data_IF_086907169156
#
_entry.id   IF_086907169156
#
_cell.length_a   1.000
_cell.length_b   1.000
_cell.length_c   1.000
_cell.angle_alpha   90.00
_cell.angle_beta   90.00
_cell.angle_gamma   90.00
#
_symmetry.space_group_name_H-M   'P 1'
#
loop_
_entity.id
_entity.type
_entity.pdbx_description
1 polymer ?
#
# COMPACT_ATOMS: atom_id res chain seq x y z
N UNK A 1 30.98 19.92 -5.06
CA UNK A 1 29.74 19.10 -5.12
C UNK A 1 29.55 17.95 -5.89
N UNK A 2 29.44 16.32 -5.46
CA UNK A 2 29.32 15.55 -6.06
C UNK A 2 27.96 15.73 -7.07
N UNK A 3 28.26 14.47 -8.14
CA UNK A 3 26.99 14.59 -9.17
C UNK A 3 26.03 13.31 -8.55
N UNK A 4 24.36 13.85 -8.75
CA UNK A 4 23.73 13.33 -7.95
C UNK A 4 23.32 11.87 -9.10
N UNK A 5 23.87 10.96 -8.42
CA UNK A 5 23.38 9.54 -8.51
C UNK A 5 21.83 8.78 -8.56
N UNK A 6 21.55 8.16 -9.47
CA UNK A 6 20.02 7.69 -9.77
C UNK A 6 20.11 6.69 -8.15
N UNK A 7 19.23 6.84 -7.45
CA UNK A 7 18.85 5.50 -6.24
C UNK A 7 18.20 4.70 -6.58
N UNK A 8 17.92 3.49 -6.79
CA UNK A 8 17.77 2.23 -7.10
C UNK A 8 16.32 1.67 -5.45
N UNK A 9 15.02 1.75 -4.93
CA UNK A 9 14.90 1.41 -4.35
C UNK A 9 14.56 -0.22 -4.16
N UNK A 10 14.30 -0.62 -5.28
CA UNK A 10 14.37 -2.06 -5.51
C UNK A 10 15.74 -2.91 -5.35
N UNK A 11 15.60 -3.80 -4.53
CA UNK A 11 16.47 -4.51 -4.79
C UNK A 11 16.79 -5.48 -5.95
N UNK A 12 17.94 -6.14 -6.38
CA UNK A 12 17.99 -6.90 -7.43
C UNK A 12 18.88 -8.31 -7.61
N UNK A 13 18.23 -9.25 -7.57
CA UNK A 13 19.05 -10.42 -7.48
C UNK A 13 18.85 -11.57 -9.01
N UNK A 14 19.03 -12.69 -9.04
CA UNK A 14 19.21 -13.18 -10.00
C UNK A 14 18.73 -14.71 -9.66
N UNK A 15 17.69 -15.42 -10.70
CA UNK A 15 17.13 -16.59 -10.46
C UNK A 15 17.72 -17.34 -11.12
N UNK A 16 18.70 -18.23 -10.88
CA UNK A 16 19.10 -19.86 -11.63
C UNK A 16 20.72 -19.40 -11.32
N UNK A 17 21.37 -20.69 -11.94
CA UNK A 17 22.48 -20.75 -12.05
C UNK A 17 23.65 -19.56 -12.49
N UNK A 18 23.40 -19.34 -13.16
CA UNK A 18 23.29 -17.67 -14.69
C UNK A 18 23.00 -16.42 -13.83
N UNK A 19 24.65 -15.56 -13.66
CA UNK A 19 24.20 -14.56 -13.76
C UNK A 19 24.26 -13.27 -14.73
N UNK A 20 23.22 -13.61 -15.75
CA UNK A 20 22.93 -12.90 -16.97
C UNK A 20 21.79 -11.65 -16.49
N UNK A 21 21.55 -10.72 -17.47
CA UNK A 21 20.36 -10.10 -17.69
C UNK A 21 18.96 -10.75 -17.60
N UNK A 22 18.92 -12.55 -18.25
CA UNK A 22 17.63 -12.84 -18.49
C UNK A 22 17.44 -13.48 -17.34
N UNK A 23 17.81 -13.72 -16.11
CA UNK A 23 17.74 -13.84 -15.29
C UNK A 23 17.59 -12.93 -13.64
N UNK A 24 17.60 -11.61 -14.11
CA UNK A 24 17.23 -10.53 -13.72
C UNK A 24 15.73 -10.31 -12.86
N UNK A 25 15.86 -10.50 -11.15
CA UNK A 25 14.51 -10.39 -11.21
C UNK A 25 14.62 -9.09 -9.30
N UNK A 26 13.37 -8.73 -9.18
CA UNK A 26 13.45 -7.63 -8.35
C UNK A 26 12.60 -8.18 -7.07
N UNK A 27 13.31 -7.99 -5.70
CA UNK A 27 12.52 -8.04 -4.81
C UNK A 27 11.58 -7.22 -4.20
N UNK A 28 10.43 -7.98 -3.74
CA UNK A 28 8.95 -6.53 -3.64
C UNK A 28 9.52 -5.86 -2.60
N UNK A 29 9.36 -4.39 -3.09
CA UNK A 29 9.75 -2.86 -2.37
C UNK A 29 8.55 -3.20 -0.96
N UNK A 30 6.98 -3.37 -0.99
CA UNK A 30 5.73 -3.93 -0.55
C UNK A 30 5.05 -4.83 -0.68
N UNK A 31 4.15 -5.18 -0.07
CA UNK A 31 3.03 -6.12 -0.07
C UNK A 31 1.90 -5.91 -0.95
N UNK A 32 1.35 -4.82 -1.52
CA UNK A 32 0.85 -4.27 -1.80
C UNK A 32 0.31 -4.54 -3.29
N UNK A 33 1.51 -4.70 -4.15
CA UNK A 33 1.14 -5.20 -5.55
C UNK A 33 0.85 -6.83 -5.75
N UNK A 34 1.05 -7.78 -4.35
CA UNK A 34 0.79 -8.76 -4.47
C UNK A 34 -0.92 -8.92 -4.26
N UNK A 35 -1.27 -7.93 -3.71
CA UNK A 35 -2.83 -7.63 -2.95
C UNK A 35 -4.02 -7.38 -4.83
N UNK A 36 -2.78 -6.54 -5.29
CA UNK A 36 -3.27 -5.92 -6.87
C UNK A 36 -3.49 -7.40 -7.58
N UNK A 37 -2.37 -7.96 -7.83
CA UNK A 37 -2.73 -9.34 -8.51
C UNK A 37 -3.57 -10.04 -9.01
N UNK A 38 -3.64 -10.41 -7.15
CA UNK A 38 -5.09 -11.38 -7.08
C UNK A 38 -6.17 -10.87 -6.43
N UNK A 39 -6.64 -9.64 -6.59
CA UNK A 39 -7.65 -8.75 -6.60
C UNK A 39 -8.41 -9.52 -7.02
N UNK A 40 -8.82 -9.81 -8.67
CA UNK A 40 -9.76 -10.43 -9.36
C UNK A 40 -10.00 -11.83 -9.19
N UNK A 41 -9.02 -12.87 -8.61
CA UNK A 41 -8.91 -14.33 -8.37
C UNK A 41 -9.58 -14.44 -6.98
N UNK A 42 -9.27 -13.38 -6.20
CA UNK A 42 -10.04 -12.82 -4.81
C UNK A 42 -11.53 -12.57 -4.57
N UNK A 43 -12.01 -11.76 -5.68
CA UNK A 43 -13.46 -11.22 -5.79
C UNK A 43 -14.20 -12.18 -6.45
N UNK A 44 -13.38 -13.17 -7.61
CA UNK A 44 -14.19 -14.17 -8.05
C UNK A 44 -14.76 -15.43 -7.40
N UNK A 45 -13.49 -16.18 -6.90
CA UNK A 45 -13.36 -17.36 -6.56
C UNK A 45 -14.15 -17.36 -5.08
N UNK A 46 -14.34 -16.29 -4.06
CA UNK A 46 -14.83 -15.86 -3.13
C UNK A 46 -16.15 -15.30 -3.36
N UNK A 47 -16.82 -14.74 -4.69
CA UNK A 47 -17.98 -14.23 -4.88
C UNK A 47 -17.94 -12.89 -3.71
N UNK A 48 -16.93 -11.72 -3.68
CA UNK A 48 -16.90 -10.92 -2.72
C UNK A 48 -18.28 -9.47 -3.49
N UNK A 49 -18.24 -8.90 -2.80
CA UNK A 49 -19.11 -7.77 -3.13
C UNK A 49 -18.74 -6.45 -2.69
N UNK A 50 -18.22 -5.48 -3.45
CA UNK A 50 -17.90 -4.32 -2.91
C UNK A 50 -19.14 -3.77 -1.58
N UNK A 51 -18.48 -3.23 -0.59
CA UNK A 51 -17.20 -2.87 -0.61
C UNK A 51 -16.51 -4.08 0.49
N UNK A 52 -14.90 -4.53 0.29
CA UNK A 52 -14.26 -5.33 0.63
C UNK A 52 -12.92 -5.60 0.71
N UNK A 53 -12.04 -5.71 1.81
CA UNK A 53 -10.61 -6.05 1.84
C UNK A 53 -10.08 -6.90 1.25
N UNK A 54 -8.92 -6.99 1.42
CA UNK A 54 -7.60 -7.68 1.58
C UNK A 54 -6.39 -7.66 1.51
N UNK A 55 -6.35 -8.84 3.05
CA UNK A 55 -5.20 -8.15 3.71
C UNK A 55 -3.72 -9.12 3.47
N UNK A 56 -2.68 -8.61 3.57
CA UNK A 56 -2.00 -9.62 3.20
C UNK A 56 -0.22 -9.09 4.75
N UNK A 57 0.24 -10.14 5.35
CA UNK A 57 1.45 -10.08 5.81
C UNK A 57 2.13 -10.96 5.05
N UNK A 58 3.39 -9.95 5.10
CA UNK A 58 4.70 -10.76 4.34
C UNK A 58 6.15 -9.37 4.44
N UNK A 59 7.10 -10.57 4.13
CA UNK A 59 8.48 -9.92 3.95
C UNK A 59 8.07 -8.55 2.66
N UNK A 60 8.80 -7.55 3.40
CA UNK A 60 9.24 -6.09 1.72
C UNK A 60 10.62 -5.99 2.00
N UNK A 61 11.38 -5.57 1.13
CA UNK A 61 12.75 -5.43 0.72
C UNK A 61 13.22 -4.17 -0.02
N UNK A 62 13.60 -2.97 1.11
CA UNK A 62 13.86 -1.81 0.84
C UNK A 62 15.44 -1.39 0.24
N UNK A 63 16.27 -1.54 -0.55
CA UNK A 63 17.23 -1.28 -0.76
C UNK A 63 18.08 0.43 0.18
N UNK A 64 17.87 0.39 1.19
CA UNK A 64 18.06 1.59 2.22
C UNK A 64 19.55 2.00 1.72
N UNK A 65 19.65 3.65 1.64
CA UNK A 65 21.09 4.07 1.70
C UNK A 65 21.57 4.32 3.01
N UNK A 66 20.90 4.20 3.81
CA UNK A 66 21.20 3.98 5.53
C UNK A 66 20.44 3.29 6.21
N UNK A 67 20.73 2.03 6.99
CA UNK A 67 20.02 1.55 7.89
C UNK A 67 20.18 2.40 9.69
N UNK A 68 18.72 2.48 10.14
CA UNK A 68 19.18 3.08 11.17
C UNK A 68 18.61 2.99 11.98
N UNK A 69 18.61 3.17 13.38
CA UNK A 69 17.41 3.40 14.72
C UNK A 69 17.24 2.11 15.06
N UNK A 70 18.02 0.67 15.22
CA UNK A 70 18.10 -0.50 15.34
C UNK A 70 17.05 -1.23 14.26
N UNK A 71 16.03 -1.43 14.79
CA UNK A 71 15.18 -2.38 13.64
C UNK A 71 13.95 -1.03 13.06
N UNK A 72 14.48 0.20 13.39
CA UNK A 72 13.21 0.94 13.14
C UNK A 72 13.16 1.19 11.47
N UNK A 73 14.46 1.33 10.72
CA UNK A 73 14.93 1.28 9.21
C UNK A 73 15.47 0.18 8.60
N UNK A 74 15.40 -0.88 8.80
CA UNK A 74 16.04 -1.77 7.69
C UNK A 74 15.99 -2.28 5.94
N UNK A 75 17.01 -3.00 6.03
CA UNK A 75 16.67 -3.47 4.31
C UNK A 75 15.25 -4.36 4.09
N UNK A 76 15.42 -5.18 5.07
CA UNK A 76 14.20 -6.90 5.32
C UNK A 76 13.54 -6.05 6.25
N UNK A 77 12.23 -6.36 6.31
CA UNK A 77 11.04 -5.94 7.28
C UNK A 77 9.70 -6.70 7.16
N UNK A 78 9.14 -7.20 8.08
CA UNK A 78 7.90 -7.28 7.40
C UNK A 78 6.52 -6.15 7.46
N UNK A 79 5.95 -6.18 6.62
CA UNK A 79 4.74 -5.36 6.37
C UNK A 79 3.09 -6.12 6.64
N UNK A 80 2.33 -4.99 7.13
CA UNK A 80 0.66 -5.74 7.10
C UNK A 80 0.20 -4.84 6.57
N UNK A 81 -0.63 -4.76 5.29
CA UNK A 81 -1.36 -4.02 4.60
C UNK A 81 -2.63 -4.91 3.94
N UNK A 82 -3.90 -3.52 4.16
CA UNK A 82 -4.63 -3.63 3.30
C UNK A 82 -5.48 -2.99 2.47
N UNK A 83 -5.73 -3.46 1.36
CA UNK A 83 -6.35 -2.71 0.25
C UNK A 83 -7.94 -3.02 0.50
N UNK A 84 -8.67 -1.79 0.36
CA UNK A 84 -10.22 -2.01 0.54
C UNK A 84 -10.84 -1.22 -0.78
N UNK A 85 -11.53 -2.23 -1.29
CA UNK A 85 -12.05 -2.22 -2.52
C UNK A 85 -13.60 -1.42 -2.14
N UNK A 86 -13.82 -0.22 -2.88
CA UNK A 86 -15.02 0.80 -2.90
C UNK A 86 -15.59 1.38 -4.18
N UNK A 87 -16.90 1.33 -4.05
CA UNK A 87 -17.63 1.85 -5.43
C UNK A 87 -17.02 3.32 -5.64
N UNK A 88 -16.52 3.94 -7.05
CA UNK A 88 -15.80 5.35 -6.96
C UNK A 88 -17.06 5.87 -6.94
N UNK A 89 -16.74 6.90 -5.87
CA UNK A 89 -17.50 8.31 -5.45
C UNK A 89 -17.50 8.03 -4.41
N UNK A 90 -17.14 6.96 -3.58
CA UNK A 90 -17.83 6.38 -2.17
C UNK A 90 -16.23 6.67 -1.41
N UNK A 91 -15.15 6.84 -1.96
CA UNK A 91 -13.70 6.58 -1.20
C UNK A 91 -13.35 8.02 -0.24
N UNK A 92 -14.48 8.71 -0.12
CA UNK A 92 -13.65 9.70 0.62
C UNK A 92 -14.50 9.60 2.19
N UNK A 93 -15.47 8.45 1.99
CA UNK A 93 -16.64 8.65 3.11
C UNK A 93 -15.60 7.09 3.89
N UNK A 94 -14.98 6.45 3.15
CA UNK A 94 -14.69 4.61 3.55
C UNK A 94 -13.12 5.65 4.08
N UNK A 95 -12.62 6.51 3.82
CA UNK A 95 -10.89 6.82 3.86
C UNK A 95 -11.38 7.38 5.19
N UNK A 96 -12.24 8.41 5.58
CA UNK A 96 -12.58 8.70 6.71
C UNK A 96 -12.92 7.36 7.57
N UNK A 97 -13.67 6.93 7.20
CA UNK A 97 -14.20 5.54 8.21
C UNK A 97 -12.98 5.05 8.61
N UNK A 98 -11.75 4.67 7.82
CA UNK A 98 -10.66 3.64 8.23
C UNK A 98 -10.28 4.79 9.00
N UNK A 99 -10.06 6.24 8.45
CA UNK A 99 -9.26 7.03 9.49
C UNK A 99 -9.11 6.94 11.04
N UNK A 100 -10.48 6.46 11.15
CA UNK A 100 -11.19 6.40 12.40
C UNK A 100 -10.75 5.22 13.22
N UNK A 101 -10.85 4.02 12.42
CA UNK A 101 -11.29 2.88 12.90
C UNK A 101 -9.75 2.55 13.74
N UNK A 102 -8.45 3.09 12.67
CA UNK A 102 -7.28 2.89 13.00
C UNK A 102 -6.63 3.66 14.24
N UNK A 103 -7.29 4.50 14.26
CA UNK A 103 -6.94 5.72 15.31
C UNK A 103 -7.45 4.75 16.35
N UNK A 104 -9.12 4.04 16.68
CA UNK A 104 -9.51 3.82 17.54
C UNK A 104 -9.07 2.10 17.64
N UNK A 105 -8.41 1.80 16.87
CA UNK A 105 -7.06 0.33 17.32
C UNK A 105 -5.99 0.60 18.07
N UNK A 106 -5.47 1.99 17.94
CA UNK A 106 -4.27 2.00 18.63
C UNK A 106 -4.55 2.15 19.88
N UNK A 107 -6.00 2.97 20.44
CA UNK A 107 -6.28 2.97 22.07
C UNK A 107 -6.43 2.07 22.53
N UNK A 108 -7.76 1.51 21.60
CA UNK A 108 -8.31 -0.04 21.98
C UNK A 108 -6.68 -1.29 22.85
N UNK A 109 -5.71 -0.92 21.40
CA UNK A 109 -4.47 -2.27 22.06
C UNK A 109 -3.37 -1.55 23.24
N UNK A 110 -4.10 -0.19 24.02
CA UNK A 110 -3.47 0.71 24.68
C UNK A 110 -1.95 1.37 24.58
N UNK A 111 -2.05 1.32 23.15
CA UNK A 111 -0.99 2.80 22.84
C UNK A 111 -1.22 4.20 23.65
N UNK A 112 0.16 4.55 23.88
CA UNK A 112 -0.21 5.91 24.47
C UNK A 112 -0.47 6.98 23.89
N UNK A 113 -1.93 7.46 23.65
CA UNK A 113 -3.21 8.37 22.62
C UNK A 113 -2.11 9.58 22.66
N UNK A 114 -1.23 10.38 23.80
CA UNK A 114 -0.46 11.53 24.18
C UNK A 114 0.58 11.31 23.02
N UNK A 115 1.15 10.28 22.34
CA UNK A 115 2.17 9.97 21.92
C UNK A 115 1.85 9.68 20.42
N UNK A 116 0.47 9.91 19.65
CA UNK A 116 0.36 9.47 18.79
C UNK A 116 -0.23 10.62 18.04
N UNK A 117 -0.08 11.13 16.57
CA UNK A 117 -0.32 12.44 15.95
C UNK A 117 -1.00 11.96 14.68
N UNK A 118 -2.07 12.76 14.17
CA UNK A 118 -1.81 12.41 12.76
C UNK A 118 -1.10 13.13 11.93
N UNK A 119 -0.52 12.82 10.96
CA UNK A 119 0.50 13.85 9.76
C UNK A 119 -0.61 13.96 8.36
N UNK A 120 -1.01 14.66 8.18
CA UNK A 120 -1.26 14.63 6.60
C UNK A 120 -0.39 15.01 5.54
N UNK A 121 -0.17 14.45 4.32
CA UNK A 121 0.96 14.39 3.42
C UNK A 121 0.29 15.91 2.37
N UNK A 122 0.77 16.50 2.81
CA UNK A 122 1.25 18.04 1.90
C UNK A 122 1.24 17.76 0.11
N UNK A 123 1.45 18.38 -0.65
CA UNK A 123 0.96 18.36 -1.82
C UNK A 123 2.53 17.77 -2.41
N UNK A 124 3.73 18.33 -1.95
CA UNK A 124 4.77 17.54 -1.77
C UNK A 124 5.64 16.00 -1.31
N UNK A 125 4.56 15.69 -0.58
CA UNK A 125 4.88 14.57 0.37
C UNK A 125 3.78 13.74 -1.02
N UNK A 126 2.58 13.95 -1.22
CA UNK A 126 1.75 13.09 -1.40
C UNK A 126 2.15 12.75 -2.43
N UNK A 127 1.98 10.87 -2.75
CA UNK A 127 2.08 9.80 -3.58
C UNK A 127 1.27 10.50 -5.07
N UNK A 128 2.00 10.13 -6.20
CA UNK A 128 1.44 10.29 -7.36
C UNK A 128 0.42 9.56 -7.50
N UNK A 129 -0.14 8.65 -7.02
CA UNK A 129 -1.18 7.46 -7.50
C UNK A 129 -2.37 7.71 -5.91
N UNK A 130 -1.92 8.67 -5.00
CA UNK A 130 -2.38 9.15 -4.21
C UNK A 130 -3.91 10.57 -4.26
N UNK A 131 -4.70 10.51 -3.91
CA UNK A 131 -5.62 11.35 -3.93
C UNK A 131 -5.87 12.46 -2.41
N UNK A 132 -5.56 11.75 -1.29
CA UNK A 132 -5.26 12.36 0.13
C UNK A 132 -4.55 11.15 0.85
N UNK A 133 -3.85 11.63 1.42
CA UNK A 133 -2.90 10.51 2.60
C UNK A 133 -2.44 11.38 4.14
N UNK A 134 -2.65 10.45 5.11
CA UNK A 134 -2.50 10.12 5.92
C UNK A 134 -2.10 9.20 7.11
N UNK A 135 -0.23 9.79 7.99
CA UNK A 135 0.24 8.83 9.02
C UNK A 135 -0.44 9.38 9.88
N UNK A 136 -0.46 7.78 10.93
CA UNK A 136 -0.57 7.31 12.14
C UNK A 136 1.26 7.54 12.73
N UNK A 137 1.54 9.11 13.33
CA UNK A 137 2.97 9.07 13.89
C UNK A 137 2.83 8.76 15.25
N UNK A 138 4.01 8.08 15.93
CA UNK A 138 4.15 8.11 17.03
C UNK A 138 5.50 8.65 17.56
N UNK A 139 5.54 9.25 18.81
CA UNK A 139 6.94 9.67 19.47
C UNK A 139 7.76 8.91 20.40
N UNK A 140 8.71 8.33 19.14
CA UNK A 140 9.71 7.59 19.66
C UNK A 140 10.77 8.62 20.19
N UNK A 141 11.69 7.87 20.95
CA UNK A 141 13.52 8.68 21.45
C UNK A 141 14.02 9.56 20.72
N UNK A 142 13.36 9.24 19.09
CA UNK A 142 14.14 10.02 17.97
C UNK A 142 13.07 11.19 17.57
N UNK A 143 11.96 11.40 18.22
CA UNK A 143 10.99 11.91 17.65
C UNK A 143 9.87 11.22 17.06
N UNK A 144 9.03 12.41 16.22
CA UNK A 144 7.82 11.55 15.28
C UNK A 144 7.99 10.87 14.36
N UNK A 145 7.29 9.12 14.24
CA UNK A 145 7.60 8.77 13.50
C UNK A 145 6.43 7.96 12.67
N UNK A 146 6.37 7.57 11.57
CA UNK A 146 5.35 6.79 11.00
C UNK A 146 5.14 5.51 11.37
N UNK A 147 3.73 4.74 11.95
CA UNK A 147 3.32 3.69 12.38
C UNK A 147 2.46 2.80 11.40
N UNK A 148 1.72 3.63 10.57
CA UNK A 148 0.49 3.28 9.89
C UNK A 148 0.88 4.52 8.60
N UNK A 149 0.23 4.39 7.59
CA UNK A 149 -0.27 5.15 6.33
C UNK A 149 -1.74 4.50 5.98
N UNK A 150 -2.90 5.72 6.11
CA UNK A 150 -3.79 5.61 5.15
C UNK A 150 -4.14 6.51 4.06
N UNK A 151 -4.11 6.05 3.05
CA UNK A 151 -3.87 6.60 1.65
C UNK A 151 -5.64 6.05 0.91
N UNK A 152 -6.16 7.24 0.48
CA UNK A 152 -7.11 7.29 -1.01
C UNK A 152 -6.51 7.04 -2.19
N UNK A 153 -6.70 5.82 -2.72
CA UNK A 153 -5.02 5.50 -3.59
C UNK A 153 -6.37 5.78 -5.35
N UNK A 154 -7.60 5.68 -5.41
CA UNK A 154 -8.56 6.06 -6.00
C UNK A 154 -8.30 4.33 -6.77
N UNK A 155 -8.81 4.77 -8.20
CA UNK A 155 -8.37 3.47 -9.36
C UNK A 155 -7.19 3.56 -10.06
N UNK A 156 -6.30 3.93 -9.47
CA UNK A 156 -4.91 3.96 -10.02
C UNK A 156 -4.24 2.98 -10.19
N UNK A 157 -4.34 1.92 -8.99
CA UNK A 157 -3.19 0.66 -9.27
C UNK A 157 -4.43 -0.32 -10.42
N UNK A 158 -5.55 -0.66 -10.21
CA UNK A 158 -6.36 -1.56 -10.97
C UNK A 158 -5.72 -1.11 -12.16
N UNK A 159 -5.69 0.39 -12.43
CA UNK A 159 -6.21 0.99 -13.80
C UNK A 159 -5.04 0.42 -14.73
N UNK A 160 -3.54 0.66 -13.70
CA UNK A 160 -2.40 0.32 -14.51
C UNK A 160 -2.15 -1.15 -14.59
N UNK A 161 -2.76 -2.15 -13.22
CA UNK A 161 -2.97 -3.47 -13.64
C UNK A 161 -3.44 -4.33 -15.05
N UNK A 162 -4.60 -3.33 -15.62
CA UNK A 162 -5.62 -3.42 -16.44
C UNK A 162 -4.39 -3.38 -17.72
N UNK A 163 -4.09 -1.89 -17.89
CA UNK A 163 -3.06 -1.46 -18.45
C UNK A 163 -2.02 -2.41 -18.97
N UNK A 164 -0.96 -3.34 -18.08
CA UNK A 164 0.56 -3.28 -18.22
C UNK A 164 0.36 -4.93 -18.51
N UNK A 165 -1.69 -5.53 -18.04
CA UNK A 165 -1.53 -7.03 -18.11
C UNK A 165 -2.65 -7.47 -19.13
N UNK A 166 -2.97 -6.16 -19.57
CA UNK A 166 -4.27 -7.03 -20.46
C UNK A 166 -5.60 -7.34 -20.29
N UNK A 167 -5.20 -7.75 -18.79
CA UNK A 167 -6.80 -8.19 -17.88
C UNK A 167 -7.82 -7.00 -17.46
N UNK A 168 -8.61 -7.32 -17.70
CA UNK A 168 -9.80 -6.72 -16.92
C UNK A 168 -10.55 -6.33 -15.81
N UNK A 169 -9.76 -5.44 -14.42
CA UNK A 169 -9.77 -5.44 -13.46
C UNK A 169 -10.88 -4.91 -13.10
N UNK A 170 -12.12 -4.46 -13.63
CA UNK A 170 -13.28 -4.04 -14.12
C UNK A 170 -14.44 -5.19 -12.42
N UNK A 171 -15.23 -4.20 -11.63
CA UNK A 171 -15.77 -5.27 -10.83
C UNK A 171 -17.04 -5.26 -11.47
N UNK A 172 -18.23 -6.00 -11.47
CA UNK A 172 -19.12 -6.21 -12.21
C UNK A 172 -20.51 -6.22 -10.80
N UNK A 173 -20.82 -5.16 -10.80
CA UNK A 173 -21.99 -5.53 -9.71
C UNK A 173 -23.71 -5.60 -9.80
N UNK A 174 -23.69 -6.86 -9.66
CA UNK A 174 -24.91 -7.88 -10.17
C UNK A 174 -26.01 -7.60 -9.21
N UNK A 175 -26.11 -6.43 -8.22
CA UNK A 175 -27.20 -6.02 -7.57
C UNK A 175 -27.66 -4.43 -8.14
N UNK A 176 -27.08 -4.22 -8.77
CA UNK A 176 -27.11 -2.65 -9.59
C UNK A 176 -27.08 -2.65 -11.06
N UNK A 177 -28.11 -3.81 -12.06
CA UNK A 177 -28.30 -3.83 -12.80
C UNK A 177 -26.83 -4.53 -13.82
N UNK A 178 -25.64 -4.84 -13.23
CA UNK A 178 -24.69 -5.39 -13.75
C UNK A 178 -23.68 -4.59 -14.15
N UNK A 179 -23.75 -2.94 -13.80
CA UNK A 179 -22.92 -1.62 -13.27
C UNK A 179 -21.33 -2.72 -13.76
N UNK A 180 -20.90 -1.86 -14.48
CA UNK A 180 -19.45 -2.17 -14.64
C UNK A 180 -18.39 -0.95 -14.11
N UNK A 181 -17.27 -1.22 -13.49
CA UNK A 181 -16.17 -0.28 -12.66
C UNK A 181 -14.88 -0.76 -12.42
N UNK A 182 -13.86 -0.13 -12.68
CA UNK A 182 -13.12 0.02 -11.40
C UNK A 182 -12.95 0.06 -10.17
N UNK A 183 -13.13 -0.41 -9.27
CA UNK A 183 -13.04 -0.20 -7.99
C UNK A 183 -11.84 1.04 -7.39
N UNK A 184 -12.34 1.97 -6.53
CA UNK A 184 -11.24 2.65 -6.11
C UNK A 184 -10.53 1.98 -4.64
N UNK A 185 -10.10 1.99 -4.33
CA UNK A 185 -9.45 2.02 -3.18
C UNK A 185 -8.21 3.46 -1.94
#
# INVERSE_FOLDING_TARGET
>A
LTDVRKFNLMFKTHIGPTDDNSSLIYLRPETAQGIYVNYKNVAQSNRMKIPFGIAQIGKAFRNEIVTKNFIFRTCEFEQMEMQFFVKPGTDDEWFNYWREQRWAFYKKHGVRMEKLRWHQHGPDELAHYAKDAYDIEYEFPMGFKELEGVHNRTNFDLTRHTEYSGKDMQYIDQDNGNERYIPYI
#
